data_IF_818663906867
#
_entry.id   IF_818663906867
#
_cell.length_a   1.000
_cell.length_b   1.000
_cell.length_c   1.000
_cell.angle_alpha   90.00
_cell.angle_beta   90.00
_cell.angle_gamma   90.00
#
_symmetry.space_group_name_H-M   'P 1'
#
loop_
_entity.id
_entity.type
_entity.pdbx_description
1 polymer ?
#
# COMPACT_ATOMS: atom_id res chain seq x y z
N UNK A 1 -49.04 -22.60 -62.51
CA UNK A 1 -47.75 -21.90 -61.53
C UNK A 1 -47.79 -21.90 -59.74
N UNK A 2 -47.72 -22.83 -59.52
CA UNK A 2 -47.25 -22.71 -57.65
C UNK A 2 -46.42 -22.19 -57.11
N UNK A 3 -46.54 -21.26 -56.09
CA UNK A 3 -45.55 -19.96 -56.16
C UNK A 3 -45.17 -21.22 -54.40
N UNK A 4 -44.32 -21.20 -54.03
CA UNK A 4 -43.63 -21.84 -53.24
C UNK A 4 -43.41 -20.57 -52.25
N UNK A 5 -44.36 -20.38 -51.14
CA UNK A 5 -43.58 -19.70 -50.14
C UNK A 5 -42.23 -20.06 -48.87
N UNK A 6 -41.11 -19.82 -49.58
CA UNK A 6 -40.06 -20.25 -47.89
C UNK A 6 -40.26 -19.11 -46.88
N UNK A 7 -40.75 -20.10 -45.80
CA UNK A 7 -40.36 -19.76 -43.98
C UNK A 7 -39.26 -19.67 -43.65
N UNK A 8 -38.35 -18.55 -43.90
CA UNK A 8 -37.13 -18.47 -42.74
C UNK A 8 -37.52 -17.99 -41.26
N UNK A 9 -37.35 -19.06 -41.02
CA UNK A 9 -37.65 -19.03 -39.51
C UNK A 9 -36.23 -18.42 -38.98
N UNK A 10 -36.11 -16.73 -38.33
CA UNK A 10 -34.93 -16.39 -37.74
C UNK A 10 -35.00 -16.90 -36.41
N UNK A 11 -34.07 -18.12 -36.01
CA UNK A 11 -33.49 -18.55 -34.71
C UNK A 11 -33.11 -17.43 -33.78
N UNK A 12 -33.57 -16.55 -33.36
CA UNK A 12 -32.81 -16.40 -32.04
C UNK A 12 -31.97 -16.52 -31.24
N UNK A 13 -30.74 -16.85 -31.49
CA UNK A 13 -30.24 -17.47 -30.39
C UNK A 13 -29.78 -16.70 -29.09
N UNK A 14 -30.98 -16.56 -28.60
CA UNK A 14 -30.66 -15.89 -26.88
C UNK A 14 -29.40 -16.35 -26.04
N UNK A 15 -28.09 -16.05 -26.70
CA UNK A 15 -27.21 -16.38 -25.67
C UNK A 15 -27.34 -15.73 -24.04
N UNK A 16 -28.07 -16.75 -23.06
CA UNK A 16 -28.33 -16.84 -22.19
C UNK A 16 -26.36 -16.07 -21.38
N UNK A 17 -26.46 -14.53 -20.97
CA UNK A 17 -25.20 -14.35 -20.67
C UNK A 17 -25.28 -14.45 -19.06
N UNK A 18 -24.57 -15.84 -18.77
CA UNK A 18 -24.72 -16.38 -17.01
C UNK A 18 -24.05 -15.42 -16.39
N UNK A 19 -24.38 -14.63 -15.34
CA UNK A 19 -23.13 -13.82 -14.40
C UNK A 19 -22.23 -14.54 -14.09
N UNK A 20 -20.96 -14.79 -14.81
CA UNK A 20 -20.16 -15.06 -14.26
C UNK A 20 -19.66 -14.53 -13.15
N UNK A 21 -19.24 -15.16 -12.17
CA UNK A 21 -18.28 -14.57 -11.10
C UNK A 21 -17.34 -14.48 -11.35
N UNK A 22 -16.74 -13.17 -11.25
CA UNK A 22 -14.85 -13.32 -11.04
C UNK A 22 -14.36 -13.31 -10.08
N UNK A 23 -13.16 -14.25 -9.99
CA UNK A 23 -12.20 -14.27 -8.64
C UNK A 23 -10.84 -13.45 -9.02
N UNK A 24 -10.59 -13.00 -8.19
CA UNK A 24 -9.33 -12.21 -7.64
C UNK A 24 -8.54 -12.42 -7.09
N UNK A 25 -7.21 -13.27 -7.38
CA UNK A 25 -6.02 -13.12 -6.45
C UNK A 25 -5.06 -12.55 -6.36
N UNK A 26 -4.24 -12.12 -5.15
CA UNK A 26 -3.35 -10.90 -5.55
C UNK A 26 -1.67 -11.56 -5.05
N UNK A 27 -0.81 -11.65 -5.29
CA UNK A 27 0.27 -12.00 -5.32
C UNK A 27 1.50 -10.54 -5.13
N UNK A 28 2.18 -10.28 -4.40
CA UNK A 28 3.03 -9.06 -4.32
C UNK A 28 4.65 -9.61 -4.64
N UNK A 29 5.00 -9.53 -5.96
CA UNK A 29 6.51 -9.10 -6.01
C UNK A 29 7.29 -8.11 -5.50
N UNK A 30 8.69 -8.24 -5.65
CA UNK A 30 9.59 -7.13 -5.71
C UNK A 30 10.16 -7.11 -7.21
N UNK A 31 11.27 -6.43 -6.86
CA UNK A 31 12.08 -6.35 -8.32
C UNK A 31 13.13 -7.39 -8.87
N UNK A 32 13.06 -8.25 -8.02
CA UNK A 32 13.74 -9.55 -8.10
C UNK A 32 13.00 -10.78 -8.70
N UNK A 33 11.60 -10.07 -8.76
CA UNK A 33 10.17 -11.61 -8.73
C UNK A 33 10.35 -12.58 -7.63
N UNK A 34 10.94 -11.68 -6.63
CA UNK A 34 10.62 -12.72 -5.53
C UNK A 34 8.86 -12.26 -4.65
N UNK A 35 8.32 -13.28 -4.04
CA UNK A 35 7.11 -13.15 -3.44
C UNK A 35 7.28 -12.08 -2.11
N UNK A 36 6.47 -11.12 -1.88
CA UNK A 36 6.62 -9.82 -0.76
C UNK A 36 5.15 -9.95 -0.24
N UNK A 37 5.27 -10.54 1.25
CA UNK A 37 3.83 -10.44 1.68
C UNK A 37 3.39 -8.74 1.74
N UNK A 38 2.16 -8.88 2.00
CA UNK A 38 1.17 -7.31 2.14
C UNK A 38 0.15 -7.95 2.75
N UNK A 39 0.07 -6.34 3.61
CA UNK A 39 -0.80 -6.62 4.50
C UNK A 39 -2.53 -6.23 4.33
N UNK A 40 -2.58 -5.28 2.80
CA UNK A 40 -3.70 -4.94 2.64
C UNK A 40 -3.65 -4.62 0.86
N UNK A 41 -4.98 -4.41 0.02
CA UNK A 41 -4.94 -3.48 -1.01
C UNK A 41 -6.45 -3.09 -1.07
N UNK A 42 -5.87 -2.13 -2.20
CA UNK A 42 -7.13 -1.17 -2.48
C UNK A 42 -7.25 -1.15 -3.88
N UNK A 43 -8.58 -1.50 -3.87
CA UNK A 43 -9.29 -1.73 -5.15
C UNK A 43 -10.47 -0.77 -5.35
N UNK A 44 -9.98 0.11 -6.57
CA UNK A 44 -10.82 1.03 -7.17
C UNK A 44 -11.30 0.78 -8.53
N UNK A 45 -12.69 0.45 -8.54
CA UNK A 45 -13.83 0.98 -9.86
C UNK A 45 -13.38 2.33 -10.77
N UNK A 46 -12.35 2.58 -11.34
CA UNK A 46 -12.10 3.77 -11.90
C UNK A 46 -13.69 3.87 -12.90
N UNK A 47 -14.33 3.34 -13.45
CA UNK A 47 -15.56 2.87 -14.26
C UNK A 47 -16.51 3.91 -13.56
N UNK A 48 -16.91 3.46 -12.23
CA UNK A 48 -17.46 3.55 -11.50
C UNK A 48 -17.62 4.44 -10.19
N UNK A 49 -16.27 4.72 -9.96
CA UNK A 49 -16.44 5.33 -8.91
C UNK A 49 -16.28 4.81 -7.62
N UNK A 50 -15.96 3.93 -7.33
CA UNK A 50 -15.67 3.41 -5.92
C UNK A 50 -14.58 2.44 -5.36
N UNK A 51 -14.37 2.48 -4.56
CA UNK A 51 -13.41 2.10 -3.71
C UNK A 51 -13.78 1.28 -2.40
N UNK A 52 -12.91 -0.04 -2.57
CA UNK A 52 -13.04 -1.10 -1.28
C UNK A 52 -11.43 -1.71 -1.16
N UNK A 53 -10.98 -2.23 0.20
CA UNK A 53 -10.21 -2.47 0.85
C UNK A 53 -10.29 -3.82 1.39
N UNK A 54 -9.34 -4.67 0.60
CA UNK A 54 -9.36 -6.12 1.21
C UNK A 54 -8.19 -5.80 2.63
N UNK A 55 -7.99 -6.54 3.62
CA UNK A 55 -7.06 -6.82 4.26
C UNK A 55 -6.37 -7.80 4.70
N UNK A 56 -5.30 -8.33 4.85
CA UNK A 56 -4.43 -9.61 5.01
C UNK A 56 -4.61 -10.33 6.33
N UNK A 57 -4.31 -11.18 7.11
CA UNK A 57 -4.59 -12.43 6.94
C UNK A 57 -6.14 -12.44 6.36
N UNK A 58 -7.26 -11.59 6.41
CA UNK A 58 -8.46 -12.15 6.78
C UNK A 58 -9.16 -12.03 5.19
N UNK A 59 -8.54 -11.56 4.17
CA UNK A 59 -9.65 -11.67 2.94
C UNK A 59 -8.27 -11.63 1.90
N UNK A 60 -7.90 -12.95 1.54
CA UNK A 60 -7.09 -13.35 0.84
C UNK A 60 -7.77 -13.44 -0.75
N UNK A 61 -8.75 -13.72 -1.09
CA UNK A 61 -9.21 -13.70 -2.47
C UNK A 61 -11.05 -12.55 -2.15
N UNK A 62 -10.87 -11.92 -3.98
CA UNK A 62 -12.21 -11.20 -3.71
C UNK A 62 -12.93 -12.00 -5.27
N UNK A 63 -13.75 -11.69 -4.67
CA UNK A 63 -15.20 -12.68 -5.15
C UNK A 63 -16.30 -11.26 -5.71
N UNK A 64 -16.57 -11.13 -7.16
CA UNK A 64 -17.05 -10.37 -7.96
C UNK A 64 -18.44 -11.12 -8.79
N UNK A 65 -19.64 -10.50 -8.31
CA UNK A 65 -20.12 -10.54 -9.32
C UNK A 65 -21.06 -9.57 -10.05
N UNK A 66 -21.28 -9.79 -11.13
CA UNK A 66 -21.46 -8.64 -11.88
C UNK A 66 -23.31 -8.60 -11.42
N UNK A 67 -23.29 -7.00 -11.35
CA UNK A 67 -24.83 -6.85 -11.09
C UNK A 67 -25.48 -6.69 -12.18
N UNK A 68 -26.82 -7.34 -12.70
CA UNK A 68 -27.55 -7.35 -13.64
C UNK A 68 -29.02 -6.76 -13.20
N UNK A 69 -29.11 -6.72 -11.32
CA UNK A 69 -30.52 -6.47 -10.57
C UNK A 69 -29.89 -5.87 -9.59
N UNK A 70 -30.35 -4.42 -9.17
CA UNK A 70 -30.05 -4.12 -7.59
C UNK A 70 -30.51 -4.71 -6.26
N UNK A 71 -29.98 -5.06 -6.01
CA UNK A 71 -29.68 -5.92 -4.62
C UNK A 71 -29.40 -4.69 -3.33
N UNK A 72 -30.34 -4.04 -2.66
CA UNK A 72 -30.22 -3.11 -1.38
C UNK A 72 -30.08 -4.52 -0.35
N UNK A 73 -28.38 -4.04 0.03
CA UNK A 73 -28.14 -4.80 1.52
C UNK A 73 -27.84 -3.84 2.36
N UNK A 74 -28.75 -3.48 3.06
CA UNK A 74 -28.19 -2.92 4.80
C UNK A 74 -27.69 -3.49 5.31
N UNK A 75 -26.55 -3.08 6.43
CA UNK A 75 -25.45 -3.66 7.22
C UNK A 75 -26.25 -4.59 8.52
N UNK A 76 -27.62 -5.28 8.02
CA UNK A 76 -28.40 -5.56 9.22
C UNK A 76 -29.50 -6.70 8.34
N UNK A 77 -29.07 -6.83 7.06
CA UNK A 77 -29.86 -8.10 7.02
C UNK A 77 -29.12 -9.99 6.88
N UNK A 78 -30.75 -10.35 6.67
CA UNK A 78 -30.82 -11.57 6.90
C UNK A 78 -30.79 -12.27 5.28
N UNK A 79 -29.90 -13.21 4.98
CA UNK A 79 -29.82 -13.44 3.04
C UNK A 79 -28.79 -14.43 2.73
N UNK A 80 -29.47 -15.09 2.04
CA UNK A 80 -29.16 -16.46 1.23
C UNK A 80 -28.31 -15.24 0.07
N UNK A 81 -27.19 -15.96 0.29
CA UNK A 81 -26.12 -16.08 -1.45
C UNK A 81 -26.42 -17.35 -1.81
N UNK A 82 -26.32 -16.91 -3.29
CA UNK A 82 -26.72 -17.53 -4.51
C UNK A 82 -25.62 -18.94 -4.08
N UNK A 83 -26.25 -20.04 -4.70
CA UNK A 83 -25.60 -21.63 -4.46
C UNK A 83 -25.00 -21.87 -5.26
N UNK A 84 -23.68 -22.03 -4.94
CA UNK A 84 -22.26 -22.47 -5.88
C UNK A 84 -21.68 -23.78 -5.59
N UNK A 85 -21.83 -24.81 -6.86
CA UNK A 85 -22.22 -24.14 -8.22
C UNK A 85 -23.77 -24.47 -8.32
N UNK A 86 -24.15 -23.71 -9.22
CA UNK A 86 -25.28 -23.36 -9.99
C UNK A 86 -25.45 -23.06 -11.40
N UNK A 87 -25.77 -24.10 -12.37
CA UNK A 87 -26.43 -25.40 -11.72
C UNK A 87 -25.37 -26.47 -11.05
N UNK A 88 -25.82 -27.67 -10.62
CA UNK A 88 -24.97 -28.45 -9.57
C UNK A 88 -25.71 -29.58 -9.84
N UNK A 89 -24.76 -30.82 -9.68
CA UNK A 89 -24.76 -31.81 -10.28
C UNK A 89 -24.62 -32.78 -8.67
N UNK A 90 -26.40 -33.32 -7.86
CA UNK A 90 -27.14 -33.58 -6.82
C UNK A 90 -26.27 -32.70 -5.53
N UNK A 91 -25.30 -31.94 -5.30
CA UNK A 91 -24.87 -31.08 -4.39
C UNK A 91 -24.36 -30.19 -4.53
N UNK A 92 -24.68 -29.08 -3.99
CA UNK A 92 -23.88 -27.57 -3.69
C UNK A 92 -24.21 -27.00 -2.34
N UNK A 93 -23.45 -25.77 -2.77
CA UNK A 93 -23.68 -25.14 -1.12
C UNK A 93 -24.16 -23.38 -1.21
N UNK A 94 -24.32 -22.85 -0.16
CA UNK A 94 -24.82 -21.66 0.01
C UNK A 94 -24.62 -20.97 1.57
N UNK A 95 -24.15 -19.64 1.44
CA UNK A 95 -24.11 -19.10 2.52
C UNK A 95 -25.11 -18.42 3.19
N UNK A 96 -25.28 -18.18 4.18
CA UNK A 96 -26.45 -17.38 4.88
C UNK A 96 -25.85 -16.41 5.80
N UNK A 97 -26.06 -15.08 5.58
CA UNK A 97 -25.80 -13.88 6.65
C UNK A 97 -27.10 -13.52 7.87
N UNK A 98 -26.92 -14.03 8.54
CA UNK A 98 -27.57 -13.36 9.94
C UNK A 98 -26.71 -12.51 10.88
N UNK A 99 -27.88 -11.27 11.32
CA UNK A 99 -27.61 -10.09 12.11
C UNK A 99 -27.84 -10.86 13.70
N UNK A 100 -28.78 -11.90 13.92
CA UNK A 100 -29.24 -11.94 15.30
C UNK A 100 -29.76 -13.04 15.55
N UNK A 101 -29.33 -13.42 16.87
CA UNK A 101 -29.81 -15.02 17.33
C UNK A 101 -30.72 -15.23 17.44
N UNK A 102 -31.56 -16.55 17.03
CA UNK A 102 -32.71 -17.33 16.73
C UNK A 102 -32.62 -18.43 16.39
N UNK A 103 -33.98 -18.55 15.94
CA UNK A 103 -34.49 -20.34 15.24
C UNK A 103 -34.43 -20.00 13.47
N UNK A 104 -34.23 -20.73 13.06
CA UNK A 104 -34.06 -20.38 11.57
C UNK A 104 -34.90 -21.75 10.63
N UNK A 105 -35.94 -21.67 9.99
CA UNK A 105 -36.50 -22.64 9.24
C UNK A 105 -35.79 -22.66 7.93
N UNK A 106 -35.02 -23.64 7.04
CA UNK A 106 -35.06 -23.52 6.18
C UNK A 106 -36.10 -25.15 5.36
N UNK A 107 -36.41 -23.69 4.04
CA UNK A 107 -37.21 -24.83 3.49
C UNK A 107 -37.07 -24.84 1.78
N UNK A 108 -37.04 -26.44 0.92
CA UNK A 108 -36.69 -26.43 0.11
C UNK A 108 -37.88 -27.07 -0.95
N UNK A 109 -38.28 -25.72 -1.84
CA UNK A 109 -39.72 -26.43 -2.57
C UNK A 109 -39.45 -26.84 -4.12
N UNK A 110 -40.14 -27.25 -4.58
CA UNK A 110 -39.77 -27.49 -6.40
C UNK A 110 -40.77 -26.29 -7.45
N UNK A 111 -40.41 -26.35 -8.77
CA UNK A 111 -40.93 -24.85 -9.34
C UNK A 111 -42.49 -25.16 -9.04
N UNK A 112 -43.18 -26.03 -8.68
CA UNK A 112 -44.95 -26.23 -8.36
C UNK A 112 -45.19 -25.98 -6.85
N UNK A 113 -44.08 -25.67 -5.98
CA UNK A 113 -44.65 -24.88 -5.02
C UNK A 113 -44.24 -26.04 -3.62
N UNK A 114 -44.00 -27.66 -4.28
CA UNK A 114 -44.50 -28.59 -3.62
C UNK A 114 -43.00 -28.90 -2.53
N UNK A 115 -42.88 -28.70 -1.43
CA UNK A 115 -42.19 -29.20 -0.55
C UNK A 115 -41.21 -30.45 -0.49
N UNK A 116 -40.60 -29.92 -0.63
CA UNK A 116 -38.75 -31.38 -1.01
C UNK A 116 -38.01 -31.70 0.21
N UNK A 117 -37.53 -30.42 1.41
CA UNK A 117 -37.16 -30.63 2.63
C UNK A 117 -37.55 -29.68 3.42
N UNK A 118 -37.47 -29.89 4.59
CA UNK A 118 -37.71 -28.57 5.68
C UNK A 118 -36.49 -29.62 7.11
N UNK A 119 -35.72 -28.10 7.34
CA UNK A 119 -35.24 -28.33 8.29
C UNK A 119 -34.73 -26.76 9.11
N UNK A 120 -35.04 -27.44 10.81
CA UNK A 120 -34.88 -25.88 11.72
C UNK A 120 -33.94 -26.73 12.40
N UNK A 121 -33.34 -24.64 12.58
CA UNK A 121 -31.89 -24.61 12.90
C UNK A 121 -32.05 -23.74 14.35
N UNK A 122 -31.97 -24.22 15.49
CA UNK A 122 -32.14 -23.94 16.66
C UNK A 122 -29.85 -22.92 16.97
N UNK A 123 -30.67 -21.84 18.04
CA UNK A 123 -29.73 -21.23 18.69
C UNK A 123 -29.03 -20.82 17.56
N UNK A 124 -28.94 -20.21 16.14
CA UNK A 124 -28.20 -20.03 15.07
C UNK A 124 -27.61 -18.62 15.77
N UNK A 125 -26.24 -18.01 15.79
CA UNK A 125 -25.71 -17.15 16.36
C UNK A 125 -25.71 -15.67 14.98
N UNK A 126 -25.21 -14.48 15.15
CA UNK A 126 -24.56 -13.67 14.40
C UNK A 126 -23.64 -14.62 13.45
N UNK A 127 -23.66 -13.90 12.48
CA UNK A 127 -22.53 -13.86 11.40
C UNK A 127 -23.17 -15.31 10.31
N UNK A 128 -22.00 -15.31 9.25
CA UNK A 128 -22.13 -15.90 8.25
C UNK A 128 -21.85 -17.69 8.52
N UNK A 129 -22.98 -18.42 7.91
CA UNK A 129 -23.20 -19.85 7.99
C UNK A 129 -23.51 -20.37 6.79
N UNK A 130 -22.44 -21.73 6.73
CA UNK A 130 -22.61 -22.80 5.10
C UNK A 130 -23.69 -23.38 4.96
N UNK A 131 -24.25 -23.15 4.47
CA UNK A 131 -25.30 -24.44 4.22
C UNK A 131 -24.83 -25.42 3.11
N UNK A 132 -24.81 -26.69 3.10
CA UNK A 132 -24.92 -27.49 2.15
C UNK A 132 -26.44 -27.84 1.89
N UNK A 133 -26.75 -28.18 0.42
CA UNK A 133 -27.72 -28.79 0.22
C UNK A 133 -27.76 -29.94 -0.69
N UNK A 134 -28.26 -30.56 -0.85
CA UNK A 134 -28.27 -32.10 -1.51
C UNK A 134 -29.74 -32.58 -2.24
N UNK A 135 -29.75 -32.87 -3.45
CA UNK A 135 -31.37 -33.18 -4.19
C UNK A 135 -31.35 -34.16 -4.84
N UNK A 136 -32.35 -35.27 -4.48
CA UNK A 136 -32.06 -36.56 -5.57
C UNK A 136 -32.58 -36.82 -7.23
N UNK A 137 -33.42 -35.31 -7.71
CA UNK A 137 -33.08 -35.63 -8.68
C UNK A 137 -33.14 -34.09 -9.57
N UNK A 138 -32.91 -34.17 -10.72
CA UNK A 138 -32.67 -32.83 -11.81
C UNK A 138 -34.19 -31.99 -11.64
N UNK A 139 -33.98 -30.84 -11.59
CA UNK A 139 -34.70 -30.16 -11.67
C UNK A 139 -34.76 -28.77 -11.70
N UNK A 140 -35.13 -27.50 -11.01
CA UNK A 140 -35.38 -26.55 -10.62
C UNK A 140 -35.89 -26.71 -9.43
N UNK A 141 -35.51 -25.76 -8.20
CA UNK A 141 -36.04 -25.52 -6.94
C UNK A 141 -35.68 -24.67 -6.39
N UNK A 142 -36.43 -23.81 -5.16
CA UNK A 142 -36.42 -22.82 -4.40
C UNK A 142 -35.80 -23.21 -2.65
N UNK A 143 -34.96 -22.34 -2.09
CA UNK A 143 -33.93 -22.88 -1.28
C UNK A 143 -34.48 -21.27 -0.43
N UNK A 144 -35.54 -21.41 0.51
CA UNK A 144 -36.08 -20.43 1.42
C UNK A 144 -35.87 -20.27 3.04
N UNK A 145 -35.13 -19.27 3.28
CA UNK A 145 -34.73 -19.10 5.04
C UNK A 145 -35.72 -18.24 5.47
N UNK A 146 -35.87 -18.36 6.79
CA UNK A 146 -36.78 -17.84 7.68
C UNK A 146 -36.36 -17.67 8.77
N UNK A 147 -36.38 -16.73 9.46
CA UNK A 147 -35.95 -16.49 11.34
C UNK A 147 -36.26 -15.08 11.38
N UNK A 148 -36.69 -14.65 12.66
CA UNK A 148 -37.19 -13.91 13.40
C UNK A 148 -38.20 -12.70 12.37
N UNK A 149 -39.25 -13.40 11.75
CA UNK A 149 -40.15 -12.40 10.74
C UNK A 149 -39.65 -12.22 9.20
N UNK A 150 -37.65 -12.55 8.79
CA UNK A 150 -37.03 -12.12 7.55
C UNK A 150 -37.21 -13.34 6.61
N UNK A 151 -37.09 -13.27 5.47
CA UNK A 151 -37.33 -14.03 4.36
C UNK A 151 -36.24 -13.89 3.43
N UNK A 152 -35.29 -14.86 3.19
CA UNK A 152 -34.84 -14.79 2.15
C UNK A 152 -34.54 -16.13 1.05
N UNK A 153 -34.78 -15.87 -0.25
CA UNK A 153 -34.82 -17.05 -1.20
C UNK A 153 -34.31 -17.24 -2.37
N UNK A 154 -33.43 -18.16 -2.90
CA UNK A 154 -32.51 -18.38 -3.74
C UNK A 154 -33.10 -19.39 -4.90
N UNK A 155 -32.80 -19.08 -6.20
CA UNK A 155 -33.40 -19.89 -6.99
C UNK A 155 -32.23 -21.53 -7.32
N UNK A 156 -32.18 -22.73 -7.62
CA UNK A 156 -31.49 -23.25 -7.67
C UNK A 156 -31.39 -24.69 -8.73
N UNK A 157 -30.36 -24.88 -9.44
CA UNK A 157 -30.62 -25.66 -10.54
C UNK A 157 -29.70 -26.84 -10.84
N UNK A 158 -30.37 -27.97 -10.29
CA UNK A 158 -30.20 -29.78 -10.14
C UNK A 158 -30.00 -29.95 -11.44
N UNK A 159 -28.70 -30.60 -12.08
CA UNK A 159 -28.83 -30.95 -13.08
C UNK A 159 -28.22 -32.65 -12.87
N UNK A 160 -27.90 -33.10 -11.96
CA UNK A 160 -27.47 -34.13 -11.39
C UNK A 160 -28.79 -35.02 -10.43
N UNK A 161 -27.88 -36.30 -10.06
CA UNK A 161 -28.85 -36.90 -9.05
C UNK A 161 -28.08 -37.66 -8.21
N UNK A 162 -28.62 -37.42 -6.78
CA UNK A 162 -28.01 -37.84 -5.78
C UNK A 162 -28.78 -38.89 -4.79
N UNK A 163 -28.46 -39.35 -3.48
CA UNK A 163 -29.02 -40.47 -2.99
C UNK A 163 -30.33 -39.66 -2.11
N UNK A 164 -30.56 -38.68 -1.73
CA UNK A 164 -31.44 -37.84 -0.86
C UNK A 164 -31.44 -36.36 -0.71
N UNK A 165 -32.70 -35.85 -0.55
CA UNK A 165 -33.05 -34.42 -0.24
C UNK A 165 -32.61 -34.15 1.24
N UNK A 166 -31.45 -33.02 1.39
CA UNK A 166 -31.28 -32.52 2.50
C UNK A 166 -30.99 -31.62 2.94
N UNK A 167 -30.89 -30.61 3.48
CA UNK A 167 -30.10 -29.20 3.81
C UNK A 167 -29.43 -29.60 5.01
N UNK A 168 -27.82 -28.91 5.06
CA UNK A 168 -27.38 -29.25 6.12
C UNK A 168 -26.32 -28.09 6.02
N UNK A 169 -26.23 -27.75 8.18
CA UNK A 169 -25.66 -27.02 8.38
C UNK A 169 -24.20 -27.38 8.33
N UNK A 170 -23.60 -27.02 7.97
CA UNK A 170 -21.91 -27.49 7.77
C UNK A 170 -20.77 -26.58 8.75
N UNK A 171 -21.22 -25.67 9.84
CA UNK A 171 -20.58 -25.21 10.72
C UNK A 171 -20.04 -23.98 10.26
N UNK A 172 -20.20 -23.31 11.58
CA UNK A 172 -19.76 -21.64 11.45
C UNK A 172 -18.61 -21.71 11.51
N UNK A 173 -17.82 -21.07 10.12
CA UNK A 173 -16.15 -21.77 10.19
C UNK A 173 -15.66 -20.62 10.58
N UNK A 174 -14.71 -20.60 11.57
CA UNK A 174 -13.64 -19.97 12.21
C UNK A 174 -12.77 -19.80 11.15
N UNK A 175 -11.81 -18.82 10.62
CA UNK A 175 -11.62 -18.56 9.02
C UNK A 175 -10.36 -19.51 8.82
N UNK A 176 -10.48 -20.08 8.08
CA UNK A 176 -9.00 -20.48 7.10
C UNK A 176 -9.73 -20.27 5.71
N UNK A 177 -8.81 -18.74 5.44
CA UNK A 177 -8.81 -18.06 4.33
C UNK A 177 -10.17 -17.45 3.80
N UNK A 178 -10.59 -16.57 4.45
CA UNK A 178 -11.96 -15.32 4.43
C UNK A 178 -11.59 -15.12 2.52
N UNK A 179 -12.94 -15.56 2.35
CA UNK A 179 -13.21 -15.02 0.95
C UNK A 179 -14.37 -13.95 1.15
N UNK A 180 -13.50 -12.69 0.76
CA UNK A 180 -14.89 -11.26 0.99
C UNK A 180 -15.51 -11.17 -0.07
N UNK A 181 -16.65 -11.72 0.12
CA UNK A 181 -17.53 -11.15 -1.63
C UNK A 181 -18.09 -9.74 -1.33
N UNK A 182 -17.66 -8.94 -2.39
CA UNK A 182 -17.81 -7.65 -2.67
C UNK A 182 -19.76 -7.61 -3.27
N UNK A 183 -20.17 -7.98 -2.58
CA UNK A 183 -21.74 -8.16 -2.99
C UNK A 183 -22.52 -7.07 -3.17
N UNK A 184 -21.82 -5.33 -3.05
CA UNK A 184 -22.76 -4.06 -3.24
C UNK A 184 -22.37 -3.34 -3.62
N UNK A 185 -21.44 -3.71 -4.17
CA UNK A 185 -20.35 -2.72 -4.92
C UNK A 185 -20.87 -3.09 -6.98
N UNK A 186 -21.48 -1.99 -7.42
CA UNK A 186 -21.89 -2.07 -8.72
C UNK A 186 -20.33 -2.57 -9.83
N UNK A 187 -20.68 -3.62 -10.43
CA UNK A 187 -19.64 -4.06 -11.34
C UNK A 187 -20.38 -4.99 -12.73
N UNK A 188 -19.58 -3.78 -13.89
CA UNK A 188 -19.38 -5.31 -15.10
C UNK A 188 -18.29 -5.35 -15.86
N UNK A 189 -18.34 -6.81 -16.39
CA UNK A 189 -17.59 -7.55 -17.16
C UNK A 189 -16.75 -5.70 -17.95
N UNK A 190 -15.89 -5.86 -18.24
CA UNK A 190 -14.95 -4.55 -18.81
C UNK A 190 -14.74 -3.44 -17.61
N UNK A 191 -15.59 -3.39 -16.90
CA UNK A 191 -14.91 -1.97 -15.84
C UNK A 191 -13.46 -2.31 -15.61
N UNK A 192 -13.00 -0.74 -15.53
CA UNK A 192 -11.65 -0.42 -15.48
C UNK A 192 -11.56 -0.34 -14.19
N UNK A 193 -10.63 -1.45 -13.58
CA UNK A 193 -10.16 -1.27 -12.41
C UNK A 193 -8.17 -0.63 -12.30
N UNK A 194 -8.26 -0.65 -10.67
CA UNK A 194 -7.16 0.01 -10.41
C UNK A 194 -6.95 -1.10 -9.05
N UNK A 195 -5.64 -1.49 -8.94
CA UNK A 195 -5.30 -2.52 -7.76
C UNK A 195 -4.11 -1.56 -7.10
N UNK A 196 -3.76 -1.37 -6.04
CA UNK A 196 -3.10 -0.84 -4.94
C UNK A 196 -2.47 -2.08 -4.12
N UNK A 197 -1.30 -2.19 -4.12
CA UNK A 197 -1.24 -3.46 -2.50
C UNK A 197 -0.52 -2.69 -1.98
N UNK A 198 -0.37 -2.77 -0.27
CA UNK A 198 0.37 -2.18 0.85
C UNK A 198 0.83 -3.61 1.54
N UNK A 199 2.13 -2.56 2.04
CA UNK A 199 2.79 -3.77 3.19
C UNK A 199 3.44 -2.93 4.06
N UNK A 200 3.06 -3.75 5.27
CA UNK A 200 3.55 -3.40 6.72
C UNK A 200 5.07 -3.88 6.23
N UNK A 201 5.47 -4.45 5.94
CA UNK A 201 6.85 -5.37 5.94
C UNK A 201 8.14 -4.61 6.76
N UNK A 202 8.10 -4.77 7.48
CA UNK A 202 8.96 -4.48 8.99
C UNK A 202 9.43 -2.64 8.94
N UNK A 203 8.92 -1.69 8.95
CA UNK A 203 9.12 -0.14 9.35
C UNK A 203 8.17 0.53 8.34
N UNK A 204 7.78 0.68 7.33
CA UNK A 204 6.65 1.91 6.53
C UNK A 204 6.18 1.00 5.93
N UNK A 205 4.58 1.69 5.51
CA UNK A 205 3.94 1.14 4.15
C UNK A 205 4.04 1.70 3.33
N UNK A 206 4.73 0.71 2.54
CA UNK A 206 5.07 0.31 0.94
C UNK A 206 3.61 0.07 0.23
N UNK A 207 3.75 0.89 -0.59
CA UNK A 207 2.43 0.37 -1.50
C UNK A 207 3.02 0.37 -2.80
N UNK A 208 2.54 -0.83 -3.57
CA UNK A 208 2.74 -1.54 -5.01
C UNK A 208 2.71 0.00 -6.00
N UNK A 209 2.91 -0.27 -7.16
CA UNK A 209 2.72 0.03 -8.30
C UNK A 209 1.55 0.22 -8.61
N UNK A 210 0.59 0.97 -9.24
CA UNK A 210 -1.21 0.73 -8.88
C UNK A 210 -1.42 -0.08 -10.35
N UNK A 211 -2.05 -1.08 -10.60
CA UNK A 211 -2.04 -2.46 -11.54
C UNK A 211 -3.63 -1.92 -12.20
N UNK A 212 -3.38 -0.84 -13.69
CA UNK A 212 -4.76 -0.79 -13.93
C UNK A 212 -4.98 -1.62 -15.18
N UNK A 213 -6.20 -2.04 -15.22
CA UNK A 213 -6.67 -3.16 -16.37
C UNK A 213 -8.27 -3.35 -16.63
N UNK A 214 -8.86 -3.25 -17.11
CA UNK A 214 -10.59 -4.06 -17.61
C UNK A 214 -10.10 -5.68 -17.28
N UNK A 215 -11.23 -5.18 -16.25
CA UNK A 215 -12.10 -6.63 -15.76
C UNK A 215 -12.58 -7.73 -16.09
N UNK A 216 -12.10 -8.46 -16.88
CA UNK A 216 -12.94 -8.99 -17.89
C UNK A 216 -13.38 -10.86 -17.64
N UNK A 217 -12.10 -11.71 -16.52
CA UNK A 217 -11.98 -12.97 -16.21
C UNK A 217 -11.67 -12.68 -14.53
N UNK A 218 -11.52 -13.83 -14.33
CA UNK A 218 -10.70 -14.56 -13.06
C UNK A 218 -9.80 -14.75 -13.54
N UNK A 219 -8.27 -13.94 -12.59
CA UNK A 219 -7.40 -13.57 -12.47
C UNK A 219 -6.54 -13.38 -11.37
N UNK A 220 -5.26 -13.67 -11.39
CA UNK A 220 -4.10 -13.25 -10.92
C UNK A 220 -3.63 -11.80 -10.76
N UNK A 221 -3.65 -10.74 -9.96
CA UNK A 221 -2.89 -9.49 -9.90
C UNK A 221 -1.86 -9.67 -9.46
N UNK A 222 -0.83 -9.36 -10.56
CA UNK A 222 0.82 -9.06 -9.54
C UNK A 222 0.90 -7.74 -8.79
N UNK A 223 0.87 -7.39 -8.14
CA UNK A 223 1.38 -6.28 -7.23
C UNK A 223 3.01 -5.97 -7.08
N UNK A 224 3.11 -5.46 -8.26
CA UNK A 224 4.90 -5.11 -7.70
C UNK A 224 4.93 -4.36 -7.12
N UNK A 225 5.92 -4.85 -5.62
CA UNK A 225 6.28 -3.70 -4.25
C UNK A 225 7.85 -4.02 -5.15
N UNK A 226 8.62 -2.32 -4.32
CA UNK A 226 10.00 -1.57 -4.40
C UNK A 226 10.59 -1.77 -6.29
N UNK A 227 11.14 -0.74 -6.18
CA UNK A 227 12.29 -0.83 -7.26
C UNK A 227 11.75 -0.46 -8.80
N UNK A 228 10.61 0.14 -9.04
CA UNK A 228 10.50 1.03 -10.69
C UNK A 228 11.61 0.80 -10.83
N UNK A 229 13.36 0.39 -11.31
CA UNK A 229 14.08 0.71 -11.85
C UNK A 229 13.83 1.48 -13.46
N UNK A 230 13.18 2.43 -13.47
CA UNK A 230 12.92 3.45 -14.58
C UNK A 230 13.51 4.74 -14.09
N UNK A 231 13.83 5.36 -15.41
CA UNK A 231 14.06 6.97 -15.31
C UNK A 231 13.39 7.73 -14.51
N UNK A 232 12.19 7.06 -14.04
CA UNK A 232 11.07 8.38 -13.40
C UNK A 232 10.90 7.62 -12.16
N UNK A 233 11.83 8.12 -10.73
CA UNK A 233 11.40 7.53 -9.34
C UNK A 233 9.60 8.00 -9.09
N UNK A 234 9.37 7.30 -8.92
CA UNK A 234 7.78 7.44 -8.71
C UNK A 234 7.32 7.97 -7.45
N UNK A 235 6.24 8.87 -7.66
CA UNK A 235 6.26 9.55 -6.07
C UNK A 235 5.39 8.35 -5.45
N UNK A 236 5.07 8.79 -3.94
CA UNK A 236 4.51 8.04 -2.79
C UNK A 236 2.76 8.19 -3.34
N UNK A 237 2.39 6.62 -3.81
CA UNK A 237 1.41 6.60 -3.81
C UNK A 237 0.24 6.90 -2.54
N UNK A 238 -0.79 7.33 -2.85
CA UNK A 238 -1.74 8.06 -2.05
C UNK A 238 -1.38 9.65 -1.58
N UNK A 239 -0.07 9.61 -1.45
CA UNK A 239 0.83 10.93 -0.79
C UNK A 239 1.80 11.58 -1.77
N UNK A 240 1.90 11.93 -2.73
CA UNK A 240 2.83 12.69 -3.86
C UNK A 240 3.32 13.54 -3.67
N UNK A 241 2.83 14.59 -2.74
CA UNK A 241 3.33 15.48 -2.20
C UNK A 241 2.93 15.77 -0.75
N UNK A 242 3.31 16.17 0.19
CA UNK A 242 3.30 16.52 1.54
C UNK A 242 3.53 17.97 1.69
N UNK A 243 2.71 18.97 2.78
CA UNK A 243 2.73 20.38 3.26
C UNK A 243 2.93 20.33 4.66
N UNK A 244 4.12 21.00 5.01
CA UNK A 244 4.30 20.95 6.58
C UNK A 244 3.38 22.44 7.25
N UNK A 245 3.17 22.60 8.42
CA UNK A 245 2.84 23.62 9.18
C UNK A 245 2.93 25.12 8.47
N UNK A 246 4.14 25.27 7.82
CA UNK A 246 4.38 26.40 7.37
C UNK A 246 3.73 26.82 5.83
N UNK A 247 2.77 25.40 5.35
CA UNK A 247 2.66 25.59 4.01
C UNK A 247 3.79 25.24 3.09
N UNK A 248 5.14 24.68 3.46
CA UNK A 248 5.68 24.24 2.56
C UNK A 248 5.52 23.00 1.82
N UNK A 249 5.85 22.87 0.50
CA UNK A 249 5.23 21.73 -0.31
C UNK A 249 6.42 20.72 -0.20
N UNK A 250 6.50 19.35 -0.59
CA UNK A 250 7.69 18.46 -0.79
C UNK A 250 6.94 17.51 -1.36
N UNK A 251 8.33 17.07 -2.68
CA UNK A 251 7.69 16.18 -3.48
C UNK A 251 8.25 14.83 -2.64
N UNK A 252 7.81 13.34 -3.03
CA UNK A 252 7.82 12.12 -2.23
C UNK A 252 8.28 11.54 -3.42
N UNK A 253 8.86 10.04 -3.09
CA UNK A 253 9.31 9.23 -3.24
C UNK A 253 9.25 8.19 -3.09
N UNK A 254 8.95 7.36 -3.66
CA UNK A 254 9.27 5.41 -3.57
C UNK A 254 10.61 4.87 -3.61
N UNK A 255 11.50 4.41 -2.43
CA UNK A 255 12.80 3.60 -2.77
C UNK A 255 12.52 3.11 -1.87
N UNK A 256 12.80 1.35 -2.73
CA UNK A 256 12.70 0.22 -1.92
C UNK A 256 11.14 0.13 -0.85
N UNK A 257 10.61 -0.26 -0.01
CA UNK A 257 8.92 -0.12 0.21
C UNK A 257 9.10 1.06 1.31
N UNK A 258 10.63 2.24 1.04
CA UNK A 258 10.08 3.34 1.74
C UNK A 258 9.86 4.41 1.26
N UNK A 259 8.89 5.46 1.64
CA UNK A 259 8.22 6.52 1.20
C UNK A 259 9.36 7.94 1.68
N UNK A 260 9.93 8.42 1.14
CA UNK A 260 11.04 9.16 1.15
C UNK A 260 10.23 10.91 0.62
N UNK A 261 10.37 11.96 1.58
CA UNK A 261 10.53 13.53 0.75
C UNK A 261 11.85 13.34 0.07
N UNK A 262 11.42 14.38 -1.28
CA UNK A 262 12.66 14.67 -1.77
C UNK A 262 13.48 16.13 -1.81
N UNK A 263 13.02 16.68 -0.95
CA UNK A 263 13.29 18.07 -0.46
C UNK A 263 13.71 17.88 1.16
N UNK A 264 14.79 18.68 1.55
CA UNK A 264 15.46 19.02 3.13
C UNK A 264 13.84 19.60 3.32
N UNK A 265 13.94 19.28 4.53
CA UNK A 265 12.83 20.16 5.62
C UNK A 265 13.21 21.50 5.37
N UNK A 266 12.07 22.78 5.31
CA UNK A 266 12.34 23.59 5.33
C UNK A 266 11.13 24.39 6.45
N UNK A 267 10.56 24.19 7.68
CA UNK A 267 9.48 24.52 8.20
C UNK A 267 10.73 25.52 9.20
N UNK A 268 9.64 26.48 10.01
CA UNK A 268 10.13 26.82 11.12
C UNK A 268 9.80 26.77 12.38
N UNK A 269 8.28 25.58 12.05
CA UNK A 269 7.75 25.52 13.82
C UNK A 269 7.51 23.98 13.87
N UNK A 270 7.46 23.45 14.61
CA UNK A 270 6.99 21.98 14.94
C UNK A 270 5.56 21.40 14.47
N UNK A 271 4.88 20.42 14.30
CA UNK A 271 3.43 20.14 13.75
C UNK A 271 2.14 20.35 14.80
N UNK A 272 3.43 21.16 15.83
CA UNK A 272 2.03 21.22 17.47
C UNK A 272 2.00 22.72 17.01
N UNK A 273 2.85 23.30 16.19
CA UNK A 273 2.77 24.92 16.47
C UNK A 273 3.82 25.53 16.84
N UNK A 274 4.87 25.12 17.81
CA UNK A 274 5.87 25.22 18.40
C UNK A 274 6.92 25.68 17.70
N UNK A 275 7.87 27.22 18.00
CA UNK A 275 9.15 27.66 17.36
C UNK A 275 10.13 26.77 17.11
N UNK A 276 10.26 26.77 15.76
CA UNK A 276 12.01 26.55 15.47
C UNK A 276 12.64 27.76 15.80
N UNK A 277 13.48 27.97 16.72
CA UNK A 277 13.95 29.83 16.75
C UNK A 277 15.41 29.56 15.55
N UNK A 278 15.34 31.15 15.18
CA UNK A 278 16.25 31.69 14.49
C UNK A 278 17.02 32.68 15.01
N UNK A 279 18.20 31.90 15.91
CA UNK A 279 18.77 32.90 16.60
C UNK A 279 20.62 32.70 16.27
N UNK A 280 21.02 33.70 16.64
CA UNK A 280 22.92 33.55 16.05
C UNK A 280 23.39 33.06 17.23
N UNK A 281 23.30 32.23 17.51
CA UNK A 281 24.00 31.38 18.36
C UNK A 281 23.70 30.06 18.49
N UNK A 282 24.45 28.63 19.23
CA UNK A 282 24.71 27.72 19.03
C UNK A 282 24.01 27.27 20.12
N UNK A 283 23.52 25.97 20.36
CA UNK A 283 22.73 25.17 21.92
C UNK A 283 22.52 23.39 21.62
N UNK A 284 22.65 23.22 22.63
CA UNK A 284 23.06 21.86 23.06
C UNK A 284 21.47 21.41 23.29
N UNK A 285 20.35 22.74 23.69
CA UNK A 285 19.16 22.51 23.94
C UNK A 285 17.90 23.06 23.81
N UNK A 286 18.31 24.31 23.02
CA UNK A 286 17.24 25.05 22.40
C UNK A 286 16.92 24.43 20.65
N UNK A 287 15.75 23.99 20.30
CA UNK A 287 15.63 23.93 19.00
C UNK A 287 15.89 25.47 17.95
N UNK A 288 17.00 24.93 17.24
CA UNK A 288 16.96 26.58 15.97
C UNK A 288 17.53 25.42 14.76
N UNK A 289 17.14 26.20 14.08
CA UNK A 289 17.48 26.80 12.54
C UNK A 289 18.01 27.62 12.19
N UNK A 290 18.92 27.31 10.95
CA UNK A 290 20.04 27.78 10.15
C UNK A 290 19.96 28.41 8.88
N UNK A 291 20.54 29.26 8.39
CA UNK A 291 20.71 29.18 6.62
C UNK A 291 21.85 28.61 6.35
N UNK A 292 21.51 28.21 5.29
CA UNK A 292 22.52 27.12 4.10
C UNK A 292 23.42 28.09 4.23
N UNK A 293 24.69 27.86 4.42
CA UNK A 293 26.16 28.78 4.26
C UNK A 293 26.02 30.41 4.09
N UNK A 294 25.04 30.36 5.42
CA UNK A 294 24.37 31.78 5.80
C UNK A 294 23.72 32.19 5.01
N UNK A 295 23.14 32.34 3.56
CA UNK A 295 22.37 32.23 2.97
C UNK A 295 20.68 32.05 3.12
N UNK A 296 20.07 33.32 3.27
CA UNK A 296 18.31 33.10 2.86
C UNK A 296 17.76 32.26 1.85
N UNK A 297 18.24 33.32 0.80
CA UNK A 297 18.04 32.77 -0.24
C UNK A 297 17.84 31.61 -0.97
N UNK A 298 19.36 30.84 0.01
CA UNK A 298 19.71 29.48 -0.67
C UNK A 298 18.47 28.57 0.51
N UNK A 299 17.97 28.84 1.43
CA UNK A 299 16.63 28.09 1.76
C UNK A 299 15.49 27.04 0.96
N UNK A 300 15.35 27.73 0.23
CA UNK A 300 14.10 26.80 -1.03
C UNK A 300 14.87 26.14 -1.60
N UNK A 301 16.09 26.28 -2.40
CA UNK A 301 17.05 24.71 -2.45
C UNK A 301 17.34 23.53 -1.70
N UNK A 302 17.69 24.48 -0.58
CA UNK A 302 18.74 23.37 0.29
C UNK A 302 17.97 22.87 1.55
N UNK A 303 16.87 23.63 2.02
CA UNK A 303 16.00 23.74 3.24
C UNK A 303 16.92 24.27 4.23
N UNK A 304 16.79 24.48 5.42
CA UNK A 304 17.29 24.63 6.35
C UNK A 304 18.08 24.05 7.47
N UNK A 305 19.44 24.27 7.81
CA UNK A 305 20.18 23.62 8.70
C UNK A 305 19.85 23.35 10.30
N UNK A 306 19.39 22.12 10.90
CA UNK A 306 18.53 22.54 12.05
C UNK A 306 19.77 21.67 13.45
N UNK A 307 19.72 22.01 14.37
CA UNK A 307 20.16 21.80 15.23
C UNK A 307 19.66 20.08 15.91
N UNK A 308 20.36 19.05 16.75
CA UNK A 308 19.95 18.20 17.41
C UNK A 308 18.43 18.51 17.86
N UNK A 309 18.54 19.01 19.53
CA UNK A 309 17.09 19.69 19.93
C UNK A 309 15.94 19.94 19.15
N UNK A 310 16.01 20.76 17.63
CA UNK A 310 15.21 20.84 16.47
C UNK A 310 14.95 19.43 16.12
N UNK A 311 15.78 18.35 15.80
CA UNK A 311 15.27 17.04 15.79
C UNK A 311 14.58 16.03 16.65
N UNK A 312 15.04 16.35 17.36
CA UNK A 312 14.29 15.17 18.50
C UNK A 312 13.69 16.02 19.50
N UNK A 313 13.25 17.28 19.31
CA UNK A 313 11.71 17.61 19.94
C UNK A 313 11.87 17.45 21.52
N UNK A 314 12.53 17.72 22.39
CA UNK A 314 12.68 17.10 23.11
C UNK A 314 13.10 15.87 23.79
N UNK A 315 13.11 14.80 22.68
CA UNK A 315 13.17 13.11 23.05
C UNK A 315 14.74 12.97 23.44
N UNK A 316 15.01 11.87 23.61
CA UNK A 316 16.43 11.30 23.89
C UNK A 316 16.76 10.47 22.31
N UNK A 317 16.12 10.86 21.29
CA UNK A 317 16.44 10.05 20.18
C UNK A 317 15.30 8.53 20.64
N UNK A 318 15.69 7.56 19.27
CA UNK A 318 15.29 6.89 18.44
C UNK A 318 15.71 5.49 17.82
N UNK A 319 16.23 4.61 18.36
CA UNK A 319 16.49 3.46 17.56
C UNK A 319 15.66 2.20 16.66
N UNK A 320 14.48 2.72 17.17
CA UNK A 320 13.21 1.82 16.76
C UNK A 320 12.70 1.71 15.14
N UNK A 321 12.27 1.21 14.51
CA UNK A 321 12.13 1.13 13.25
C UNK A 321 10.79 0.58 12.94
N UNK A 322 9.82 1.56 12.56
CA UNK A 322 9.92 2.85 12.66
C UNK A 322 10.48 3.53 13.63
N UNK A 323 10.58 4.81 13.36
CA UNK A 323 11.74 5.63 15.12
C UNK A 323 10.71 6.26 15.53
N UNK A 324 9.60 6.41 15.21
CA UNK A 324 8.49 6.95 15.52
C UNK A 324 8.98 8.10 16.38
N UNK A 325 9.77 8.83 15.84
CA UNK A 325 10.56 10.17 16.14
C UNK A 325 9.37 11.28 14.85
N UNK A 326 8.76 12.20 15.58
CA UNK A 326 8.04 13.05 14.46
C UNK A 326 9.18 14.06 14.73
N UNK A 327 9.45 14.71 15.81
CA UNK A 327 10.60 15.68 15.24
C UNK A 327 9.88 16.91 14.69
N UNK A 328 10.71 17.72 13.68
CA UNK A 328 10.51 18.71 12.78
C UNK A 328 9.44 18.01 11.64
N UNK A 329 9.25 16.79 11.82
CA UNK A 329 8.42 16.11 10.50
C UNK A 329 6.87 16.44 10.69
N UNK A 330 6.25 16.84 9.56
CA UNK A 330 4.46 16.62 9.17
C UNK A 330 4.19 15.25 10.05
N UNK A 331 2.66 15.68 10.13
CA UNK A 331 1.91 14.79 10.43
C UNK A 331 1.77 13.38 9.84
N UNK A 332 2.02 12.31 10.67
CA UNK A 332 1.76 11.35 9.13
C UNK A 332 3.60 10.74 8.90
N UNK A 333 4.29 11.40 9.30
CA UNK A 333 5.99 11.76 8.80
C UNK A 333 6.94 11.92 10.16
N UNK A 334 7.87 10.75 9.95
CA UNK A 334 9.25 11.39 10.98
C UNK A 334 10.74 11.47 10.55
N UNK A 335 11.73 11.45 11.50
CA UNK A 335 12.79 11.82 11.37
C UNK A 335 13.38 10.26 11.55
N UNK A 336 14.27 10.00 10.41
CA UNK A 336 14.26 8.73 9.95
C UNK A 336 14.75 7.68 10.93
N UNK A 337 15.17 6.45 11.69
CA UNK A 337 16.00 5.90 12.03
C UNK A 337 17.71 5.40 11.69
N UNK A 338 18.43 5.08 12.50
CA UNK A 338 19.64 4.54 11.94
C UNK A 338 19.23 3.38 10.84
N UNK A 339 18.40 2.58 11.78
CA UNK A 339 17.95 1.14 10.80
C UNK A 339 16.73 1.98 9.55
N UNK A 340 16.05 2.84 9.28
CA UNK A 340 15.43 2.88 8.25
C UNK A 340 17.03 3.63 6.86
N UNK A 341 17.54 4.68 7.47
CA UNK A 341 18.44 4.59 6.43
C UNK A 341 19.15 3.03 6.16
N UNK A 342 19.70 2.24 7.15
CA UNK A 342 20.26 0.82 6.62
C UNK A 342 19.12 0.58 5.44
N UNK A 343 18.03 0.25 5.42
CA UNK A 343 17.54 -0.42 4.48
C UNK A 343 17.33 0.43 3.45
N UNK A 344 17.37 1.89 3.27
CA UNK A 344 17.64 2.49 2.13
C UNK A 344 18.64 1.78 1.61
N UNK A 345 19.72 1.71 2.17
CA UNK A 345 21.26 1.55 1.86
C UNK A 345 21.39 0.04 1.09
N UNK A 346 20.74 -1.21 1.80
CA UNK A 346 20.58 -2.21 1.81
C UNK A 346 19.56 -2.02 0.16
N UNK A 347 18.93 -1.81 0.38
CA UNK A 347 18.15 -1.45 -1.38
C UNK A 347 19.06 -1.28 -2.67
N UNK A 348 19.79 0.33 -2.37
CA UNK A 348 20.90 0.54 -3.23
C UNK A 348 22.14 -0.55 -3.56
N UNK A 349 22.51 -1.39 -2.48
CA UNK A 349 23.52 -2.05 -2.41
C UNK A 349 22.87 -3.78 -3.10
N UNK A 350 21.82 -3.83 -2.87
CA UNK A 350 21.02 -5.00 -3.82
C UNK A 350 20.85 -4.52 -5.08
N UNK A 351 20.88 -3.51 -5.59
CA UNK A 351 19.98 -3.21 -7.08
C UNK A 351 21.53 -2.24 -7.82
N UNK A 352 21.59 -3.60 -8.63
CA UNK A 352 22.78 -3.09 -9.99
C UNK A 352 23.17 -2.04 -10.29
N UNK A 353 21.69 -1.74 -11.02
CA UNK A 353 21.60 -0.53 -11.58
C UNK A 353 21.67 1.14 -11.18
N UNK A 354 22.15 1.24 -9.30
CA UNK A 354 22.07 2.19 -8.62
C UNK A 354 23.87 2.09 -8.57
N UNK A 355 24.55 1.19 -8.86
CA UNK A 355 26.42 1.16 -8.88
C UNK A 355 26.63 1.77 -9.53
N UNK A 356 27.36 2.59 -9.46
CA UNK A 356 28.68 3.11 -10.52
C UNK A 356 29.95 2.15 -10.42
N UNK A 357 29.94 2.30 -12.27
CA UNK A 357 31.06 0.99 -12.69
C UNK A 357 30.71 -0.21 -12.09
N UNK A 358 29.74 -0.74 -12.39
CA UNK A 358 29.28 -2.15 -11.92
C UNK A 358 30.21 -3.41 -12.38
N UNK A 359 30.97 -3.24 -14.30
CA UNK A 359 31.40 -3.91 -14.76
C UNK A 359 33.40 -3.52 -14.23
N UNK A 360 33.79 -2.82 -13.66
CA UNK A 360 35.01 -2.53 -13.61
C UNK A 360 35.60 -2.42 -12.24
N UNK A 361 34.46 -2.36 -10.84
CA UNK A 361 34.95 -2.25 -9.95
C UNK A 361 35.05 -4.02 -9.36
N UNK A 362 36.08 -4.27 -8.40
CA UNK A 362 35.49 -5.30 -7.37
C UNK A 362 34.28 -5.59 -6.53
N UNK A 363 33.94 -4.34 -5.34
CA UNK A 363 32.90 -4.14 -4.82
C UNK A 363 31.77 -2.80 -5.58
N UNK A 364 31.28 -2.84 -6.43
CA UNK A 364 30.59 -1.97 -7.41
C UNK A 364 29.20 -1.56 -6.34
N UNK A 365 29.26 -2.45 -5.70
CA UNK A 365 27.75 -2.74 -4.51
C UNK A 365 28.15 -1.10 -3.69
N UNK A 366 29.20 -1.01 -3.78
CA UNK A 366 29.66 0.40 -2.57
C UNK A 366 29.69 1.37 -3.15
N UNK A 367 29.73 1.78 -4.48
CA UNK A 367 29.50 2.74 -5.51
C UNK A 367 27.97 3.32 -5.40
N UNK A 368 27.50 3.51 -4.47
CA UNK A 368 26.19 3.92 -4.63
C UNK A 368 25.64 5.26 -4.14
N UNK A 369 26.52 6.36 -3.68
CA UNK A 369 26.40 7.83 -3.21
C UNK A 369 25.85 8.01 -4.24
N UNK A 370 25.88 8.60 -6.16
CA UNK A 370 25.74 8.74 -6.78
C UNK A 370 23.90 8.59 -7.33
N UNK A 371 23.52 7.31 -6.78
CA UNK A 371 22.06 7.11 -6.93
C UNK A 371 21.03 8.16 -6.08
N UNK A 372 21.42 8.38 -5.24
CA UNK A 372 20.63 9.25 -4.46
C UNK A 372 21.24 11.13 -4.26
N UNK A 373 22.41 11.19 -4.98
CA UNK A 373 22.95 12.69 -4.66
C UNK A 373 21.90 13.64 -5.91
N UNK A 374 21.35 14.66 -5.83
CA UNK A 374 20.82 15.42 -6.90
C UNK A 374 22.10 15.28 -7.97
N UNK A 375 21.52 16.15 -9.03
CA UNK A 375 22.25 16.15 -10.62
C UNK A 375 22.72 17.70 -10.25
N UNK A 376 22.69 18.55 -9.45
CA UNK A 376 22.85 19.92 -9.56
C UNK A 376 23.40 20.36 -7.47
N UNK A 377 24.03 21.39 -7.41
CA UNK A 377 24.56 22.17 -6.55
C UNK A 377 25.60 21.24 -5.62
N UNK A 378 26.48 20.35 -6.37
CA UNK A 378 27.35 19.42 -6.18
C UNK A 378 28.82 20.03 -7.18
N UNK A 379 29.82 20.76 -5.93
CA UNK A 379 31.44 20.58 -6.40
C UNK A 379 31.59 19.86 -7.12
N UNK A 380 32.50 19.93 -8.29
CA UNK A 380 32.43 19.09 -9.15
C UNK A 380 34.32 17.89 -8.86
N UNK A 381 34.45 17.08 -9.07
CA UNK A 381 35.21 16.34 -8.98
C UNK A 381 35.85 15.05 -9.39
N UNK A 382 36.78 14.41 -10.25
CA UNK A 382 37.27 14.27 -11.12
C UNK A 382 37.22 12.62 -11.09
N UNK A 383 37.19 11.73 -10.01
CA UNK A 383 37.52 10.94 -9.17
C UNK A 383 35.54 9.81 -9.85
N UNK A 384 36.37 8.73 -11.00
CA UNK A 384 34.79 8.12 -11.43
C UNK A 384 34.00 7.64 -10.33
N UNK A 385 33.23 7.50 -10.07
CA UNK A 385 32.14 7.23 -9.37
C UNK A 385 31.95 8.09 -8.22
N UNK A 386 32.69 9.08 -7.69
CA UNK A 386 32.49 9.96 -7.23
C UNK A 386 31.25 11.03 -7.43
N UNK A 387 30.61 11.54 -6.42
CA UNK A 387 29.57 12.21 -6.36
C UNK A 387 29.33 13.15 -7.36
N UNK A 388 30.71 13.76 -7.02
CA UNK A 388 30.64 15.04 -8.12
C UNK A 388 31.80 15.12 -9.32
N UNK A 389 31.64 14.16 -9.63
CA UNK A 389 31.63 13.46 -11.45
C UNK A 389 30.70 12.82 -11.83
N UNK A 390 30.53 13.29 -13.49
CA UNK A 390 29.36 13.61 -14.24
C UNK A 390 27.89 13.22 -13.15
N UNK A 391 27.72 14.34 -13.04
CA UNK A 391 26.75 14.86 -12.25
C UNK A 391 25.39 14.72 -13.04
N UNK A 392 25.10 14.30 -14.34
CA UNK A 392 24.42 14.20 -14.82
C UNK A 392 23.73 12.64 -14.60
N UNK A 393 24.56 11.66 -14.32
CA UNK A 393 24.48 10.76 -13.76
C UNK A 393 23.85 10.30 -12.36
N UNK A 394 23.52 11.33 -11.69
CA UNK A 394 23.23 11.38 -9.94
C UNK A 394 21.92 11.20 -10.16
N UNK A 395 21.53 10.88 -9.06
CA UNK A 395 19.88 10.45 -8.63
C UNK A 395 19.12 9.98 -9.77
N UNK A 396 19.59 8.36 -9.82
CA UNK A 396 18.91 7.32 -10.26
C UNK A 396 17.53 7.17 -9.31
N UNK A 397 17.92 7.38 -8.10
CA UNK A 397 16.98 7.22 -7.04
C UNK A 397 15.46 8.01 -6.84
N UNK A 398 15.76 9.16 -6.96
CA UNK A 398 14.89 10.56 -7.34
C UNK A 398 15.02 11.14 -5.84
N UNK A 399 15.65 10.65 -4.96
CA UNK A 399 16.04 11.31 -3.38
C UNK A 399 16.82 12.55 -3.38
N UNK A 400 17.38 12.81 -4.48
CA UNK A 400 17.87 14.45 -4.50
C UNK A 400 18.41 14.99 -3.55
N UNK A 401 18.95 14.40 -2.92
CA UNK A 401 20.24 14.61 -1.97
C UNK A 401 21.08 16.04 -2.42
N UNK A 402 21.14 17.35 -1.74
CA UNK A 402 21.71 18.33 -2.10
C UNK A 402 22.47 18.63 -1.33
N UNK A 403 23.71 19.06 -1.39
CA UNK A 403 25.21 19.32 -0.54
C UNK A 403 25.25 20.66 0.34
N UNK A 404 23.68 20.54 1.13
CA UNK A 404 23.89 21.74 2.01
C UNK A 404 24.80 22.21 3.31
N UNK A 405 25.67 21.22 3.22
CA UNK A 405 26.79 21.25 4.10
C UNK A 405 26.39 21.32 5.83
N UNK A 406 27.18 22.09 6.76
CA UNK A 406 26.71 22.04 7.93
C UNK A 406 27.14 23.35 8.83
N UNK A 407 26.83 23.58 10.20
CA UNK A 407 27.45 24.16 10.82
C UNK A 407 27.98 23.55 12.12
N UNK A 408 28.94 23.67 12.36
CA UNK A 408 30.01 23.44 13.53
C UNK A 408 29.90 24.27 14.61
N UNK A 409 29.61 23.26 15.66
CA UNK A 409 29.96 24.18 17.06
C UNK A 409 31.10 23.65 17.65
N UNK A 410 31.98 24.45 17.47
CA UNK A 410 33.65 24.85 18.52
C UNK A 410 33.88 26.06 18.95
N UNK A 411 33.43 26.21 20.01
CA UNK A 411 33.04 27.97 20.57
C UNK A 411 32.45 28.83 19.79
N UNK A 412 32.50 28.66 18.41
CA UNK A 412 31.74 30.00 17.16
C UNK A 412 31.22 29.17 16.27
N UNK A 413 30.23 29.14 15.87
CA UNK A 413 29.40 29.42 14.78
C UNK A 413 30.33 28.87 13.37
N UNK A 414 30.24 27.87 12.83
CA UNK A 414 31.48 27.73 11.58
C UNK A 414 30.61 27.14 10.33
N UNK A 415 29.71 27.31 9.32
CA UNK A 415 29.59 27.30 8.43
C UNK A 415 30.55 26.27 7.50
N UNK A 416 30.54 25.16 7.06
CA UNK A 416 31.45 24.13 6.31
C UNK A 416 30.93 23.25 5.33
N UNK A 417 31.39 22.76 4.05
CA UNK A 417 30.75 22.00 3.16
C UNK A 417 29.84 22.20 2.39
N UNK A 418 29.50 23.81 2.51
CA UNK A 418 28.58 24.07 1.32
C UNK A 418 28.86 23.69 -0.10
N UNK A 419 28.04 22.78 -0.85
CA UNK A 419 28.22 22.44 -2.28
C UNK A 419 29.53 21.16 -2.40
N UNK A 420 29.78 20.84 -1.09
CA UNK A 420 30.97 19.19 -0.68
C UNK A 420 30.10 18.23 -0.08
N UNK A 421 29.12 18.58 0.72
CA UNK A 421 28.35 17.36 1.74
C UNK A 421 27.24 17.74 1.75
N UNK A 422 26.15 16.37 1.62
CA UNK A 422 24.46 16.48 2.17
C UNK A 422 24.80 15.74 3.76
N UNK A 423 24.14 16.02 4.72
CA UNK A 423 25.06 15.52 5.54
C UNK A 423 23.05 15.83 6.22
N UNK A 424 22.87 14.44 7.14
CA UNK A 424 21.12 14.11 7.52
C UNK A 424 21.64 13.79 8.66
N UNK A 425 20.79 14.53 9.90
CA UNK A 425 20.49 13.76 10.88
C UNK A 425 19.85 12.97 10.94
N UNK A 426 19.57 11.51 11.55
CA UNK A 426 18.81 10.59 12.08
C UNK A 426 18.10 10.45 13.47
N UNK A 427 17.48 9.85 13.50
CA UNK A 427 16.74 9.83 15.67
C UNK A 427 17.67 8.82 16.33
N UNK A 428 18.73 8.47 16.11
CA UNK A 428 20.00 7.88 16.80
C UNK A 428 20.59 8.84 17.49
N UNK A 429 20.27 9.04 19.10
CA UNK A 429 21.29 9.61 19.86
C UNK A 429 22.21 8.56 20.15
N UNK A 430 23.63 8.77 20.03
CA UNK A 430 24.57 7.90 20.20
C UNK A 430 24.90 8.10 21.75
N UNK A 431 24.74 9.27 22.69
CA UNK A 431 25.22 9.90 23.84
C UNK A 431 23.88 11.10 24.41
N UNK A 432 24.02 11.60 25.06
CA UNK A 432 23.43 12.95 25.63
C UNK A 432 23.51 13.89 25.18
N UNK A 433 24.81 14.19 24.26
CA UNK A 433 25.42 15.05 24.07
C UNK A 433 25.49 15.24 22.02
N UNK A 434 25.99 13.51 21.09
CA UNK A 434 25.94 13.31 19.92
C UNK A 434 24.89 12.53 19.69
N UNK A 435 24.63 12.95 18.47
CA UNK A 435 23.52 11.96 17.31
C UNK A 435 24.45 11.39 16.07
N UNK A 436 23.77 10.49 15.59
CA UNK A 436 24.02 10.21 14.19
C UNK A 436 24.10 11.17 13.21
N UNK A 437 24.39 11.01 11.61
CA UNK A 437 23.73 11.70 10.82
C UNK A 437 24.59 10.99 9.39
N UNK A 438 24.00 10.63 8.26
CA UNK A 438 24.10 10.52 6.98
C UNK A 438 24.92 11.43 6.09
N UNK A 439 26.09 10.47 5.73
CA UNK A 439 27.23 11.31 4.85
C UNK A 439 26.68 11.02 2.95
N UNK A 440 26.78 12.19 2.69
CA UNK A 440 27.18 11.78 1.10
C UNK A 440 28.09 13.11 0.41
N UNK A 441 29.37 12.70 0.07
CA UNK A 441 30.39 13.31 -0.27
C UNK A 441 30.91 13.67 -1.56
N UNK A 442 30.57 14.99 -2.15
CA UNK A 442 30.88 14.60 -3.71
C UNK A 442 32.08 14.06 -4.11
N UNK A 443 33.11 14.00 -3.19
CA UNK A 443 34.68 13.06 -3.72
C UNK A 443 34.34 11.84 -3.35
N UNK A 444 33.35 11.26 -2.85
CA UNK A 444 33.30 9.96 -2.64
C UNK A 444 32.21 8.77 -3.29
N UNK A 445 32.34 7.84 -3.83
CA UNK A 445 31.21 6.74 -4.60
C UNK A 445 30.64 6.47 -3.32
N UNK A 446 30.73 6.22 -1.89
CA UNK A 446 29.87 5.76 -0.96
C UNK A 446 29.56 6.65 0.03
N UNK A 447 28.83 5.96 0.73
CA UNK A 447 27.60 6.31 1.69
C UNK A 447 28.59 6.17 2.73
N UNK A 448 28.39 6.94 3.96
CA UNK A 448 28.88 6.78 5.57
C UNK A 448 27.97 7.11 6.36
N UNK A 449 28.11 6.86 7.63
CA UNK A 449 27.79 7.73 9.24
C UNK A 449 28.52 7.85 9.93
N UNK A 450 28.28 8.96 10.64
CA UNK A 450 29.13 9.75 11.27
C UNK A 450 28.59 10.73 12.73
N UNK A 451 28.93 10.63 13.87
CA UNK A 451 28.09 11.07 15.17
C UNK A 451 28.87 12.74 15.29
N UNK A 452 27.82 13.50 15.90
CA UNK A 452 28.65 15.06 16.04
C UNK A 452 27.92 15.41 17.27
N UNK A 453 28.34 16.67 18.01
CA UNK A 453 27.40 16.95 18.76
C UNK A 453 26.25 18.03 18.59
N UNK A 454 25.12 18.11 19.70
CA UNK A 454 23.59 17.99 19.56
C UNK A 454 23.38 20.09 19.45
N UNK A 455 24.72 20.81 19.39
CA UNK A 455 24.74 22.01 18.77
C UNK A 455 25.04 22.49 17.09
N UNK A 456 25.51 21.02 16.55
CA UNK A 456 25.99 21.22 15.55
C UNK A 456 24.48 21.41 14.57
N UNK A 457 24.43 21.56 13.56
CA UNK A 457 23.81 21.89 12.81
C UNK A 457 23.34 21.51 11.18
N UNK A 458 22.52 20.23 11.03
CA UNK A 458 22.64 19.89 9.58
C UNK A 458 21.18 19.82 9.07
N UNK A 459 21.09 19.02 7.67
CA UNK A 459 19.40 18.96 7.08
C UNK A 459 18.73 17.64 7.59
N UNK A 460 17.56 17.89 7.59
CA UNK A 460 16.51 16.87 8.00
C UNK A 460 15.88 16.11 6.28
N UNK A 461 15.84 14.72 6.48
CA UNK A 461 14.72 14.31 5.42
C UNK A 461 13.67 13.19 5.84
N UNK A 462 12.41 13.74 5.94
CA UNK A 462 11.56 12.68 6.75
C UNK A 462 11.20 11.66 5.52
N UNK A 463 10.57 10.48 6.72
CA UNK A 463 10.08 9.60 5.82
C UNK A 463 8.76 9.46 6.75
N UNK A 464 8.12 8.82 5.43
CA UNK A 464 6.49 8.55 5.95
C UNK A 464 6.27 7.16 6.79
N UNK A 465 5.88 7.34 7.97
CA UNK A 465 4.81 6.09 9.12
C UNK A 465 4.10 5.20 8.51
#
# INVERSE_FOLDING_TARGET
MKKLFTFFAAMLLISAVSAQTITLKFVGKDGDNQEVPFDRVTIKNVTRAWTETLTWPDDTVLTMTPTGIKHFASDNCFALSQNNPNPFEGTTYTSLAVAENGTMNVEITDLTGRLITKQSLTSIQPGNHQLRVTLATPGIYFLTARMNGQTSSIKMVNSGRSGSNTVAFVGSNNPSATMKGITNRPFQVGDMMEYTGYTKAKVAEAASAPVRQALTESQTITLQFGITLGADSLPCPSTPTVTDIDGNEYSTVVIGYQCWMRENMKTTRFANGDTIFKIDTLSLTLPLRYYPNDSAELVQDYGYLYNWPAVGHGTTGSEENPSGLQGICPDGWHVPSRLEYQQLFNVLHATENFWCDAHNNTYPQNNIAKAIADKTGWKEYSSTCSVGCDLSANNATGFSARPAGQIRGNGWKEYRFFEEKALFWDSYAYDDSRAEYVIISYSSPMLSTSTDAYDFAMSVRCIRD
#
